data_IF_913331604275
#
_entry.id   IF_913331604275
#
_cell.length_a   1.000
_cell.length_b   1.000
_cell.length_c   1.000
_cell.angle_alpha   90.00
_cell.angle_beta   90.00
_cell.angle_gamma   90.00
#
_symmetry.space_group_name_H-M   'P 1'
#
loop_
_entity.id
_entity.type
_entity.pdbx_description
1 polymer ?
#
# COMPACT_ATOMS: atom_id res chain seq x y z
N UNK A 1 23.04 -10.59 0.92
CA UNK A 1 21.67 -10.52 0.89
C UNK A 1 20.87 -10.59 2.11
N UNK A 2 20.17 -8.90 2.19
CA UNK A 2 19.00 -9.11 3.40
C UNK A 2 18.32 -10.29 3.47
N UNK A 3 18.00 -10.96 4.47
CA UNK A 3 17.23 -12.04 4.32
C UNK A 3 15.93 -11.33 5.01
N UNK A 4 14.72 -11.47 4.10
CA UNK A 4 13.31 -10.57 4.61
C UNK A 4 12.71 -11.77 5.40
N UNK A 5 12.26 -11.14 6.66
CA UNK A 5 11.85 -11.91 7.43
C UNK A 5 10.53 -12.74 6.89
N UNK A 6 10.39 -13.75 7.48
CA UNK A 6 9.11 -14.70 7.11
C UNK A 6 8.04 -13.62 7.26
N UNK A 7 7.55 -13.21 8.04
CA UNK A 7 6.55 -11.53 8.77
C UNK A 7 6.59 -10.75 7.10
N UNK A 8 7.41 -10.59 6.91
CA UNK A 8 7.85 -9.33 5.50
C UNK A 8 7.08 -10.47 4.19
N UNK A 9 7.80 -11.58 3.95
CA UNK A 9 7.44 -12.58 3.07
C UNK A 9 5.68 -12.24 2.94
N UNK A 10 5.21 -12.85 4.15
CA UNK A 10 4.07 -13.03 4.39
C UNK A 10 2.92 -12.20 3.94
N UNK A 11 3.15 -10.67 4.26
CA UNK A 11 3.10 -9.49 3.89
C UNK A 11 2.90 -9.45 2.55
N UNK A 12 3.81 -9.30 2.04
CA UNK A 12 3.87 -8.97 0.35
C UNK A 12 3.43 -9.99 0.04
N UNK A 13 3.44 -11.08 -0.29
CA UNK A 13 3.14 -12.09 -1.19
C UNK A 13 1.34 -12.12 -0.88
N UNK A 14 0.86 -11.67 0.50
CA UNK A 14 -0.37 -11.50 0.75
C UNK A 14 -1.10 -10.35 -0.07
N UNK A 15 -0.17 -9.01 -0.08
CA UNK A 15 -0.68 -7.80 -0.32
C UNK A 15 -0.36 -8.24 -1.90
N UNK A 16 -0.02 -9.22 -3.13
CA UNK A 16 -0.23 -9.28 -4.31
C UNK A 16 -1.06 -9.86 -4.72
N UNK A 17 -1.70 -10.92 -3.65
CA UNK A 17 -2.70 -11.76 -3.84
C UNK A 17 -4.10 -11.07 -3.65
N UNK A 18 -3.84 -10.10 -2.65
CA UNK A 18 -5.19 -9.29 -2.70
C UNK A 18 -5.45 -8.06 -3.53
N UNK A 19 -4.14 -7.50 -3.88
CA UNK A 19 -4.74 -6.74 -5.22
C UNK A 19 -5.18 -7.05 -6.77
N UNK A 20 -4.85 -8.64 -7.07
CA UNK A 20 -4.85 -9.39 -8.15
C UNK A 20 -6.36 -10.10 -7.68
N UNK A 21 -6.50 -10.41 -6.36
CA UNK A 21 -7.94 -11.36 -6.63
C UNK A 21 -8.99 -10.64 -6.11
N UNK A 22 -8.45 -9.82 -5.06
CA UNK A 22 -9.54 -9.00 -3.96
C UNK A 22 -9.52 -10.36 -2.62
N UNK A 23 -10.08 -9.12 -1.73
CA UNK A 23 -9.97 -9.48 -0.03
C UNK A 23 -11.35 -10.83 -0.42
N UNK A 24 -12.16 -10.93 -0.84
CA UNK A 24 -13.11 -11.87 -1.17
C UNK A 24 -12.56 -13.42 -1.54
N UNK A 25 -12.04 -13.44 -2.35
CA UNK A 25 -11.06 -14.71 -3.08
C UNK A 25 -9.48 -15.13 -2.03
N UNK A 26 -9.01 -13.89 -1.51
CA UNK A 26 -7.79 -14.41 -0.85
C UNK A 26 -8.06 -15.77 0.37
N UNK A 27 -7.46 -16.63 0.42
CA UNK A 27 -7.59 -17.35 1.80
C UNK A 27 -6.17 -17.77 2.41
N UNK A 28 -6.01 -18.03 3.83
CA UNK A 28 -4.59 -18.21 3.82
C UNK A 28 -3.78 -19.47 3.64
N UNK A 29 -5.08 -20.65 2.95
CA UNK A 29 -4.42 -22.05 2.65
C UNK A 29 -3.93 -21.53 1.51
N UNK A 30 -4.38 -20.92 -0.29
CA UNK A 30 -3.76 -20.27 -1.30
C UNK A 30 -2.30 -19.65 -0.85
N UNK A 31 -2.60 -18.94 0.25
CA UNK A 31 -1.36 -17.83 0.83
C UNK A 31 -0.05 -18.81 1.39
N UNK A 32 -0.73 -19.97 2.06
CA UNK A 32 0.25 -20.79 2.44
C UNK A 32 0.90 -21.75 1.59
N UNK A 33 0.78 -22.28 0.64
CA UNK A 33 0.91 -23.00 -0.24
C UNK A 33 1.63 -21.83 -1.20
N UNK A 34 1.43 -20.56 -1.50
CA UNK A 34 2.23 -20.17 -2.26
C UNK A 34 3.44 -20.15 -1.64
N UNK A 35 3.44 -19.41 -0.61
CA UNK A 35 4.68 -19.12 0.54
C UNK A 35 5.92 -20.50 0.85
N UNK A 36 5.03 -21.87 0.63
CA UNK A 36 5.55 -23.30 0.77
C UNK A 36 5.58 -22.98 2.75
N UNK A 37 4.45 -22.73 2.97
CA UNK A 37 4.67 -22.56 4.54
C UNK A 37 3.46 -23.16 5.03
N UNK A 38 3.28 -23.45 6.13
CA UNK A 38 1.88 -24.02 6.80
C UNK A 38 1.18 -23.00 7.17
N UNK A 39 -0.18 -22.83 7.06
CA UNK A 39 -1.30 -22.15 8.13
C UNK A 39 -0.84 -21.80 9.38
N UNK A 40 -0.49 -22.61 9.91
CA UNK A 40 -0.07 -22.66 11.23
C UNK A 40 1.23 -22.09 11.46
N UNK A 41 1.78 -21.47 10.46
CA UNK A 41 3.33 -20.17 10.77
C UNK A 41 2.95 -19.14 10.17
N UNK A 42 1.82 -19.47 9.49
CA UNK A 42 1.05 -17.58 9.10
C UNK A 42 0.51 -17.17 10.27
N UNK A 43 -0.53 -18.15 10.90
CA UNK A 43 -1.27 -18.41 12.40
C UNK A 43 -0.18 -17.70 13.54
N UNK A 44 1.01 -18.02 13.57
CA UNK A 44 1.86 -17.44 14.70
C UNK A 44 2.04 -16.16 14.47
N UNK A 45 1.89 -15.54 12.98
CA UNK A 45 2.43 -13.99 13.03
C UNK A 45 1.24 -13.14 13.07
N UNK A 46 -0.33 -14.03 12.42
CA UNK A 46 -1.90 -13.56 12.05
C UNK A 46 -2.29 -14.34 12.65
N UNK A 47 -3.17 -14.08 13.95
CA UNK A 47 -3.74 -15.69 14.62
C UNK A 47 -4.99 -15.46 13.88
N UNK A 48 -5.78 -14.53 13.00
CA UNK A 48 -7.37 -14.89 12.05
C UNK A 48 -6.61 -14.05 10.60
N UNK A 49 -7.63 -13.93 9.66
CA UNK A 49 -7.82 -13.43 8.28
C UNK A 49 -7.83 -12.26 8.29
N UNK A 50 -8.17 -11.41 9.17
CA UNK A 50 -8.76 -10.70 9.60
C UNK A 50 -7.61 -9.64 10.22
N UNK A 51 -7.05 -10.39 10.85
CA UNK A 51 -5.64 -9.50 11.73
C UNK A 51 -4.71 -9.69 9.92
N UNK A 52 -4.46 -11.13 9.54
CA UNK A 52 -3.55 -10.30 8.62
C UNK A 52 -3.92 -9.75 7.14
N UNK A 53 -5.13 -10.05 7.20
CA UNK A 53 -5.99 -8.36 5.79
C UNK A 53 -5.68 -7.50 6.49
N UNK A 54 -5.51 -6.78 8.01
CA UNK A 54 -5.41 -5.54 8.15
C UNK A 54 -3.89 -5.17 8.32
N UNK A 55 -3.14 -6.18 8.64
CA UNK A 55 -1.58 -6.47 8.34
C UNK A 55 -1.21 -5.78 6.67
N UNK A 56 -1.58 -6.56 5.99
CA UNK A 56 -1.67 -6.52 4.59
C UNK A 56 -1.80 -5.39 3.80
N UNK A 57 -2.63 -4.74 4.77
CA UNK A 57 -3.07 -3.04 3.96
C UNK A 57 -2.69 -2.33 4.96
N UNK A 58 -1.99 -2.35 6.16
CA UNK A 58 -1.12 -1.06 6.88
C UNK A 58 0.60 -1.44 5.87
N UNK A 59 0.84 -2.52 6.00
CA UNK A 59 2.20 -3.03 5.35
C UNK A 59 2.08 -2.32 3.43
N UNK A 60 0.76 -2.08 2.81
CA UNK A 60 0.30 -1.53 1.77
C UNK A 60 0.87 0.20 1.69
N UNK A 61 0.19 0.81 2.97
CA UNK A 61 -0.14 2.19 3.45
C UNK A 61 1.32 2.76 3.75
N UNK A 62 2.46 1.68 4.81
CA UNK A 62 3.61 1.92 4.57
C UNK A 62 4.45 2.23 3.70
N UNK A 63 4.19 1.30 2.63
CA UNK A 63 5.22 1.39 1.52
C UNK A 63 4.85 2.64 1.12
N UNK A 64 3.31 3.37 0.80
CA UNK A 64 3.37 4.30 0.26
C UNK A 64 3.93 5.35 0.70
N UNK A 65 3.97 5.53 2.09
CA UNK A 65 4.59 6.53 2.86
C UNK A 65 5.77 6.54 2.35
N UNK A 66 6.88 5.35 2.46
CA UNK A 66 8.42 5.56 2.22
C UNK A 66 8.39 6.18 1.13
N UNK A 67 7.28 5.51 0.11
CA UNK A 67 7.67 6.45 -1.43
C UNK A 67 7.90 7.76 -1.07
N UNK A 68 6.72 8.69 -0.25
CA UNK A 68 6.68 10.04 0.06
C UNK A 68 7.99 10.39 0.52
N UNK A 69 8.53 9.88 2.06
CA UNK A 69 9.59 9.89 2.35
C UNK A 69 10.65 9.29 1.28
N UNK A 70 11.05 8.62 1.01
CA UNK A 70 11.97 8.70 0.15
C UNK A 70 12.40 9.68 -1.27
N UNK A 71 11.57 10.45 -1.51
CA UNK A 71 11.23 11.06 -2.83
C UNK A 71 11.26 12.39 -2.49
N UNK A 72 10.86 12.64 -1.66
CA UNK A 72 10.89 14.25 -0.97
C UNK A 72 12.38 14.59 -0.54
N UNK A 73 12.76 13.28 -0.17
CA UNK A 73 14.29 13.85 0.58
C UNK A 73 15.35 13.20 -0.25
N UNK A 74 14.85 12.98 -1.74
CA UNK A 74 16.29 12.57 -2.71
C UNK A 74 16.28 13.34 -4.08
N UNK A 75 14.42 14.06 -4.16
CA UNK A 75 14.46 14.96 -5.42
C UNK A 75 14.46 15.74 -5.87
N UNK A 76 15.33 17.26 -5.77
CA UNK A 76 15.08 18.55 -4.99
C UNK A 76 13.28 18.75 -6.10
N UNK A 77 13.67 18.57 -7.62
CA UNK A 77 12.11 19.01 -8.31
C UNK A 77 11.05 18.94 -7.92
N UNK A 78 10.18 19.55 -7.71
CA UNK A 78 8.92 19.69 -6.89
C UNK A 78 7.73 18.75 -8.22
N UNK A 79 8.13 18.93 -9.43
CA UNK A 79 7.62 18.68 -10.53
C UNK A 79 7.61 17.32 -10.80
N UNK A 80 9.13 16.66 -10.66
CA UNK A 80 9.61 15.30 -10.46
C UNK A 80 9.23 14.23 -9.48
N UNK A 81 9.25 15.16 -8.53
CA UNK A 81 8.79 14.90 -6.98
C UNK A 81 7.69 14.41 -7.34
N UNK A 82 6.29 14.97 -8.01
CA UNK A 82 4.86 14.53 -8.00
C UNK A 82 4.63 13.31 -8.97
N UNK A 83 5.53 13.47 -10.15
CA UNK A 83 5.51 12.50 -11.01
C UNK A 83 6.01 10.83 -10.38
N UNK A 84 7.12 10.94 -10.14
CA UNK A 84 7.86 9.97 -9.46
C UNK A 84 6.76 9.08 -8.32
N UNK A 85 6.17 10.21 -7.40
CA UNK A 85 5.05 9.65 -5.94
C UNK A 85 4.32 9.06 -6.84
N UNK A 86 3.62 9.78 -8.33
CA UNK A 86 2.53 9.03 -9.01
C UNK A 86 2.66 8.09 -9.41
N UNK A 87 3.75 8.04 -10.08
CA UNK A 87 4.58 6.73 -10.93
C UNK A 87 4.25 5.64 -9.97
N UNK A 88 5.27 5.24 -8.83
CA UNK A 88 5.03 4.58 -7.97
C UNK A 88 4.37 4.46 -6.85
N UNK A 89 3.03 5.03 -6.59
CA UNK A 89 1.70 4.84 -6.48
C UNK A 89 0.54 4.02 -7.04
N UNK A 90 0.76 4.19 -8.40
CA UNK A 90 0.03 3.57 -9.54
C UNK A 90 0.66 2.63 -9.74
N UNK A 91 2.22 2.19 -9.93
CA UNK A 91 2.48 1.05 -9.65
C UNK A 91 2.19 0.00 -8.65
N UNK A 92 1.91 -0.03 -7.77
CA UNK A 92 1.45 0.09 -6.54
C UNK A 92 -0.02 -0.56 -6.25
N UNK A 93 -0.58 0.21 -6.88
CA UNK A 93 -2.34 -0.21 -6.73
C UNK A 93 -2.78 0.21 -8.16
N UNK A 94 -2.00 0.53 -9.27
CA UNK A 94 -2.94 0.94 -10.20
C UNK A 94 -3.36 -0.82 -10.94
N UNK A 95 -3.40 -2.02 -10.84
CA UNK A 95 -3.87 -3.21 -10.98
C UNK A 95 -5.22 -3.03 -10.61
N UNK A 96 -5.63 -2.56 -9.08
CA UNK A 96 -6.83 -2.85 -8.43
C UNK A 96 -8.01 -2.28 -9.11
N UNK A 97 -8.95 -3.36 -9.21
CA UNK A 97 -9.95 -2.84 -10.13
C UNK A 97 -10.94 -2.18 -8.80
N UNK A 98 -11.51 -1.47 -9.65
CA UNK A 98 -12.97 -0.22 -8.91
C UNK A 98 -13.91 -1.56 -7.88
N UNK A 99 -13.85 -2.53 -8.63
CA UNK A 99 -14.85 -3.46 -8.15
C UNK A 99 -14.02 -4.25 -6.96
N UNK A 100 -12.74 -4.47 -6.91
CA UNK A 100 -12.12 -4.99 -5.67
C UNK A 100 -11.70 -4.04 -4.72
N UNK A 101 -11.84 -2.57 -4.96
CA UNK A 101 -12.09 -1.50 -3.86
C UNK A 101 -13.26 -1.69 -3.20
N UNK A 102 -14.42 -1.31 -3.97
CA UNK A 102 -15.92 -1.61 -3.59
C UNK A 102 -16.31 -2.37 -2.52
N UNK A 103 -15.58 -3.97 -2.96
CA UNK A 103 -15.00 -4.84 -2.09
C UNK A 103 -14.91 -4.66 -0.85
N UNK A 104 -13.42 -4.80 -0.77
CA UNK A 104 -12.62 -4.31 0.29
C UNK A 104 -13.62 -3.05 1.38
N UNK A 105 -13.73 -2.02 0.43
CA UNK A 105 -14.90 -1.16 1.49
C UNK A 105 -16.25 -1.98 1.95
N UNK A 106 -17.01 -2.67 1.69
CA UNK A 106 -17.82 -3.59 2.20
C UNK A 106 -17.11 -4.29 3.03
N UNK A 107 -16.25 -5.42 2.66
CA UNK A 107 -16.14 -6.33 3.90
C UNK A 107 -15.31 -5.83 5.01
N UNK A 108 -14.44 -4.66 4.96
CA UNK A 108 -13.58 -4.00 6.00
C UNK A 108 -13.87 -3.15 6.04
N UNK A 109 -14.96 -1.81 6.37
CA UNK A 109 -14.89 -0.96 6.89
C UNK A 109 -14.37 0.03 7.45
N UNK A 110 -14.23 -0.83 8.69
CA UNK A 110 -13.04 -0.01 9.80
C UNK A 110 -11.73 0.04 9.12
N UNK A 111 -10.94 -1.02 8.02
CA UNK A 111 -9.71 -0.70 7.50
C UNK A 111 -9.92 0.19 6.18
N UNK A 112 -10.99 -0.14 5.57
CA UNK A 112 -11.37 1.41 4.70
C UNK A 112 -11.29 2.74 5.32
N UNK A 113 -11.73 3.09 6.37
CA UNK A 113 -11.57 4.71 7.56
C UNK A 113 -10.28 4.65 7.36
N UNK A 114 -9.45 3.55 7.60
CA UNK A 114 -8.00 3.77 7.80
C UNK A 114 -7.08 3.92 6.81
N UNK A 115 -7.21 3.17 5.77
CA UNK A 115 -7.42 4.06 4.20
C UNK A 115 -7.54 5.29 3.76
N UNK A 116 -8.82 5.73 4.10
CA UNK A 116 -9.00 6.81 4.06
C UNK A 116 -8.71 8.10 4.80
N UNK A 117 -8.52 7.73 6.15
CA UNK A 117 -7.67 8.82 6.71
C UNK A 117 -5.89 9.08 6.49
N UNK A 118 -5.32 7.65 6.33
CA UNK A 118 -4.18 7.95 5.55
C UNK A 118 -4.32 8.74 4.40
N UNK A 119 -5.16 8.71 3.95
CA UNK A 119 -5.20 9.20 2.12
C UNK A 119 -5.03 10.87 2.72
N UNK A 120 -5.97 11.33 3.67
CA UNK A 120 -6.06 12.45 3.67
C UNK A 120 -4.74 13.37 4.56
N UNK A 121 -4.45 12.65 5.05
CA UNK A 121 -2.97 13.21 5.95
C UNK A 121 -1.96 13.20 4.89
N UNK A 122 -2.27 12.89 3.42
CA UNK A 122 -0.93 13.09 2.38
C UNK A 122 -1.75 14.43 1.64
N UNK A 123 -2.95 14.74 1.91
CA UNK A 123 -3.48 16.29 0.67
C UNK A 123 -2.40 17.54 1.27
N UNK A 124 -1.65 17.63 2.78
CA UNK A 124 -0.83 18.70 2.80
C UNK A 124 0.76 18.23 2.03
N UNK A 125 1.24 17.07 1.92
CA UNK A 125 2.48 16.59 1.39
C UNK A 125 2.17 17.21 -0.01
N UNK A 126 0.86 16.97 -0.99
CA UNK A 126 0.99 17.37 -1.96
C UNK A 126 0.46 18.56 -2.33
N UNK A 127 -0.11 19.26 -1.56
CA UNK A 127 -0.21 20.63 -1.51
C UNK A 127 1.30 21.55 -1.33
N UNK A 128 2.40 20.81 -0.66
CA UNK A 128 3.38 21.56 -0.68
C UNK A 128 3.95 21.25 -1.65
N UNK A 129 4.54 20.08 -2.44
CA UNK A 129 5.29 19.74 -3.67
C UNK A 129 4.61 20.80 -4.87
N UNK A 130 3.30 21.03 -4.54
CA UNK A 130 2.58 21.84 -5.56
C UNK A 130 2.83 23.41 -5.44
N UNK A 131 2.92 24.05 -4.27
CA UNK A 131 3.30 24.78 -4.34
C UNK A 131 4.58 25.62 -4.43
N UNK A 132 5.81 24.57 -3.90
CA UNK A 132 6.68 24.57 -4.55
C UNK A 132 7.23 24.87 -5.83
N UNK A 133 6.42 24.00 -6.44
CA UNK A 133 6.14 24.21 -8.00
C UNK A 133 5.73 25.15 -8.39
N UNK A 134 4.90 26.12 -8.03
CA UNK A 134 4.24 27.06 -8.59
C UNK A 134 5.54 28.07 -8.32
N UNK A 135 5.84 28.45 -6.94
CA UNK A 135 6.94 29.25 -6.64
C UNK A 135 8.50 28.98 -7.39
N UNK A 136 8.88 27.75 -8.17
CA UNK A 136 9.79 27.66 -9.04
C UNK A 136 9.60 27.89 -10.48
N UNK A 137 7.90 28.25 -10.60
CA UNK A 137 7.83 28.54 -12.50
C UNK A 137 7.32 27.03 -12.81
N UNK A 138 7.23 25.84 -11.99
CA UNK A 138 7.07 24.66 -13.16
C UNK A 138 6.05 24.24 -13.00
N UNK A 139 5.02 24.61 -12.10
CA UNK A 139 3.39 24.52 -12.28
C UNK A 139 2.67 25.59 -11.84
N UNK A 140 1.53 25.50 -12.86
CA UNK A 140 0.81 27.00 -13.06
C UNK A 140 -0.31 26.92 -11.71
N UNK A 141 -0.83 28.30 -11.18
CA UNK A 141 -1.41 28.63 -10.90
C UNK A 141 -3.21 27.43 -11.30
#
# INVERSE_FOLDING_TARGET
MSHISPKDQILSEGFESVIDSGVRSFTVEALSQRLAMSKKTIYKFFPTKDNLIHAILKFAMNRVESIFESVMANEPNPAVQFIKIMEKISKIMGKTSVHRLVELKSQYPTIWREIELFRLSRVDKFYDILKDGQEEGLVRD
#
